data_IF_387182430580
#
_entry.id   IF_387182430580
#
_cell.length_a   1.000
_cell.length_b   1.000
_cell.length_c   1.000
_cell.angle_alpha   90.00
_cell.angle_beta   90.00
_cell.angle_gamma   90.00
#
_symmetry.space_group_name_H-M   'P 1'
#
loop_
_entity.id
_entity.type
_entity.pdbx_description
1 polymer ?
#
# COMPACT_ATOMS: atom_id res chain seq x y z
N UNK A 1 46.92 -41.87 -10.09
CA UNK A 1 46.17 -40.41 -9.65
C UNK A 1 44.80 -40.96 -9.31
N UNK A 2 44.96 -40.56 -7.52
CA UNK A 2 43.71 -41.01 -6.96
C UNK A 2 43.07 -39.54 -6.74
N UNK A 3 41.79 -38.93 -7.49
CA UNK A 3 41.44 -37.61 -7.18
C UNK A 3 40.55 -38.11 -5.85
N UNK A 4 40.46 -36.96 -4.83
CA UNK A 4 39.61 -37.26 -3.52
C UNK A 4 38.40 -35.80 -3.75
N UNK A 5 37.50 -37.04 -4.29
CA UNK A 5 36.31 -36.25 -4.28
C UNK A 5 35.27 -35.96 -2.80
N UNK A 6 36.00 -34.36 -2.58
CA UNK A 6 35.46 -33.54 -1.52
C UNK A 6 34.16 -33.23 -1.84
N UNK A 7 33.40 -34.39 -0.39
CA UNK A 7 31.76 -33.78 -0.88
C UNK A 7 31.93 -32.67 0.32
N UNK A 8 31.14 -31.60 -0.43
CA UNK A 8 30.78 -30.15 -0.14
C UNK A 8 29.66 -30.47 0.94
N UNK A 9 30.02 -30.78 2.67
CA UNK A 9 28.63 -30.09 3.27
C UNK A 9 28.03 -28.98 3.07
N UNK A 10 26.97 -29.05 2.84
CA UNK A 10 25.99 -27.97 2.71
C UNK A 10 26.21 -27.45 4.35
N UNK A 11 25.93 -25.88 4.38
CA UNK A 11 25.78 -25.56 5.87
C UNK A 11 24.65 -25.72 6.37
N UNK A 12 24.20 -25.91 7.58
CA UNK A 12 22.53 -25.81 7.76
C UNK A 12 21.51 -24.88 7.57
N UNK A 13 20.57 -25.31 7.37
CA UNK A 13 19.46 -24.45 6.79
C UNK A 13 19.06 -22.90 7.81
N UNK A 14 19.38 -22.68 8.22
CA UNK A 14 19.15 -21.32 9.75
C UNK A 14 17.33 -21.06 9.27
N UNK A 15 16.82 -21.88 10.64
CA UNK A 15 15.73 -21.92 10.63
C UNK A 15 14.92 -20.74 10.91
N UNK A 16 14.10 -20.28 10.35
CA UNK A 16 13.17 -19.47 10.31
C UNK A 16 12.59 -18.98 11.52
N UNK A 17 12.29 -17.85 11.97
CA UNK A 17 11.67 -17.68 13.11
C UNK A 17 10.29 -17.45 13.01
N UNK A 18 9.13 -17.60 14.22
CA UNK A 18 7.79 -17.71 13.64
C UNK A 18 8.01 -15.90 14.38
N UNK A 19 7.48 -15.01 13.66
CA UNK A 19 7.20 -13.49 13.88
C UNK A 19 5.35 -13.24 13.98
N UNK A 20 5.24 -12.58 14.97
CA UNK A 20 3.58 -12.19 14.67
C UNK A 20 3.83 -10.97 13.53
N UNK A 21 2.47 -11.00 13.04
CA UNK A 21 2.16 -9.73 12.07
C UNK A 21 2.49 -8.50 12.31
N UNK A 22 2.44 -7.97 11.09
CA UNK A 22 3.13 -6.25 11.14
C UNK A 22 2.59 -5.78 9.87
N UNK A 23 2.08 -4.78 10.50
CA UNK A 23 1.53 -3.03 9.64
C UNK A 23 2.37 -2.58 9.62
N UNK A 24 2.63 -2.63 8.11
CA UNK A 24 3.62 -1.23 7.72
C UNK A 24 2.63 0.31 7.28
N UNK A 25 2.99 0.73 7.87
CA UNK A 25 2.31 2.06 7.25
C UNK A 25 2.89 3.25 6.92
N UNK A 26 2.33 3.42 5.39
CA UNK A 26 2.98 5.04 5.15
C UNK A 26 2.25 6.15 5.32
N UNK A 27 2.50 7.38 5.89
CA UNK A 27 1.66 8.38 5.76
C UNK A 27 1.60 9.02 4.80
N UNK A 28 0.32 9.94 4.86
CA UNK A 28 0.21 11.23 3.29
C UNK A 28 1.25 12.05 3.67
N UNK A 29 0.85 12.94 3.05
CA UNK A 29 1.79 14.65 2.90
C UNK A 29 0.98 14.71 3.78
N UNK A 30 2.49 15.85 4.77
CA UNK A 30 2.14 16.50 6.16
C UNK A 30 1.67 15.83 7.19
N UNK A 31 1.65 14.10 7.11
CA UNK A 31 1.77 13.22 8.03
C UNK A 31 0.12 12.87 8.12
N UNK A 32 -0.72 13.73 7.17
CA UNK A 32 -2.31 13.08 7.13
C UNK A 32 -2.66 11.60 7.49
N UNK A 33 -3.25 11.26 8.85
CA UNK A 33 -4.08 10.50 8.47
C UNK A 33 -2.95 9.28 9.18
N UNK A 34 -1.71 9.10 9.25
CA UNK A 34 -0.85 8.53 9.57
C UNK A 34 -1.11 8.08 11.23
N UNK A 35 -1.58 8.87 12.20
CA UNK A 35 -1.40 9.22 13.77
C UNK A 35 -2.70 7.91 13.56
N UNK A 36 -3.67 7.86 13.23
CA UNK A 36 -4.41 6.31 13.28
C UNK A 36 -4.10 5.65 12.65
N UNK A 37 -3.75 5.82 11.57
CA UNK A 37 -3.29 4.32 10.89
C UNK A 37 -1.74 3.79 11.83
N UNK A 38 -1.32 4.15 12.97
CA UNK A 38 -0.75 3.85 13.91
C UNK A 38 -1.44 3.17 15.61
N UNK A 39 -2.34 3.49 15.33
CA UNK A 39 -3.64 2.64 16.56
C UNK A 39 -3.92 1.31 16.22
N UNK A 40 -2.66 0.43 17.24
CA UNK A 40 -3.03 -1.13 17.15
C UNK A 40 -4.49 -1.50 16.98
N UNK A 41 -5.53 -0.52 17.51
CA UNK A 41 -7.22 -1.44 17.53
C UNK A 41 -7.42 -1.69 16.66
N UNK A 42 -7.15 -0.53 15.49
CA UNK A 42 -7.31 0.01 13.93
C UNK A 42 -6.42 -1.12 12.95
N UNK A 43 -5.31 -2.22 13.80
CA UNK A 43 -4.89 -3.21 12.77
C UNK A 43 -5.02 -4.63 12.73
N UNK A 44 -5.42 -4.80 11.56
CA UNK A 44 -5.71 -6.60 11.59
C UNK A 44 -5.13 -7.42 12.24
N UNK A 45 -5.95 -8.38 12.59
CA UNK A 45 -5.20 -9.47 13.27
C UNK A 45 -3.81 -9.10 14.84
N UNK A 46 -4.60 -8.26 14.89
CA UNK A 46 -3.40 -7.96 16.18
C UNK A 46 -1.67 -7.72 15.29
N UNK A 47 -1.71 -7.54 14.16
CA UNK A 47 -1.06 -6.45 13.88
C UNK A 47 -0.31 -5.47 14.71
N UNK A 48 0.68 -5.29 14.60
CA UNK A 48 2.16 -4.62 15.24
C UNK A 48 2.24 -3.42 14.21
N UNK A 49 1.54 -2.28 14.19
CA UNK A 49 1.58 -0.95 13.43
C UNK A 49 3.12 -0.49 13.48
N UNK A 50 4.10 -0.85 12.43
CA UNK A 50 5.40 0.36 12.28
C UNK A 50 5.29 1.38 10.99
N UNK A 51 5.35 2.53 11.46
CA UNK A 51 5.47 4.02 10.24
C UNK A 51 6.67 3.11 9.65
N UNK A 52 6.76 3.49 8.22
CA UNK A 52 8.27 3.51 7.87
C UNK A 52 8.11 5.54 7.39
N UNK A 53 9.41 5.53 7.79
CA UNK A 53 9.47 6.70 7.81
C UNK A 53 10.23 7.38 5.94
N UNK A 54 9.13 8.66 5.40
CA UNK A 54 10.27 8.95 4.29
C UNK A 54 10.09 10.58 3.92
N UNK A 55 10.48 11.41 3.02
CA UNK A 55 10.05 12.29 3.03
C UNK A 55 8.49 12.93 2.42
N UNK A 56 7.87 13.23 3.61
CA UNK A 56 6.44 13.39 3.10
C UNK A 56 6.12 15.05 4.01
N UNK A 57 7.02 15.64 4.69
CA UNK A 57 6.57 16.94 5.70
C UNK A 57 7.37 17.81 5.13
N UNK A 58 8.28 18.06 4.15
CA UNK A 58 8.62 18.97 3.42
C UNK A 58 8.02 20.07 2.78
N UNK A 59 8.04 21.36 2.87
CA UNK A 59 7.19 21.85 1.78
C UNK A 59 7.38 22.17 0.61
N UNK A 60 8.73 22.09 -0.02
CA UNK A 60 9.16 21.47 -1.42
C UNK A 60 8.86 20.28 -1.59
N UNK A 61 7.88 19.74 -1.84
CA UNK A 61 7.24 18.41 -2.51
C UNK A 61 7.87 18.07 -3.86
N UNK A 62 9.05 17.16 -3.88
CA UNK A 62 9.20 16.43 -4.67
C UNK A 62 8.58 14.92 -4.97
N UNK A 63 7.60 14.85 -5.45
CA UNK A 63 6.79 14.09 -5.41
C UNK A 63 7.29 12.33 -5.92
N UNK A 64 8.19 12.71 -7.20
CA UNK A 64 9.20 11.67 -7.16
C UNK A 64 10.37 11.13 -6.38
N UNK A 65 11.21 11.93 -6.03
CA UNK A 65 12.03 11.85 -4.96
C UNK A 65 11.72 10.95 -3.91
N UNK A 66 10.43 11.83 -3.27
CA UNK A 66 9.68 11.34 -1.91
C UNK A 66 9.10 9.56 -2.17
N UNK A 67 8.53 9.48 -3.37
CA UNK A 67 7.90 8.17 -3.27
C UNK A 67 9.58 7.18 -3.38
N UNK A 68 10.33 7.45 -4.20
CA UNK A 68 11.59 6.89 -4.11
C UNK A 68 12.08 6.77 -2.98
N UNK A 69 12.11 7.40 -1.92
CA UNK A 69 12.78 7.25 -0.74
C UNK A 69 11.61 6.46 -0.21
N UNK A 70 10.82 6.44 -0.16
CA UNK A 70 9.68 6.23 0.43
C UNK A 70 9.75 4.10 -0.05
N UNK A 71 9.90 3.57 -1.02
CA UNK A 71 9.59 2.59 -1.76
C UNK A 71 11.02 2.11 -1.19
N UNK A 72 12.39 2.71 -1.13
CA UNK A 72 13.85 2.10 -0.78
C UNK A 72 13.44 2.02 1.04
N UNK A 73 13.09 2.69 1.73
CA UNK A 73 12.56 2.42 3.06
C UNK A 73 11.53 1.33 3.58
N UNK A 74 10.47 1.15 2.38
CA UNK A 74 9.63 0.09 2.94
C UNK A 74 10.33 -1.19 2.56
N UNK A 75 11.31 -0.99 1.44
CA UNK A 75 11.68 -2.51 0.73
C UNK A 75 12.81 -3.01 1.92
N UNK A 76 13.97 -1.41 2.59
CA UNK A 76 15.04 -1.87 3.48
C UNK A 76 14.16 -2.20 4.71
N UNK A 77 12.68 -2.28 5.33
CA UNK A 77 12.12 -2.39 6.41
C UNK A 77 11.26 -4.32 6.78
N UNK A 78 11.24 -4.80 4.90
CA UNK A 78 10.76 -6.03 4.71
C UNK A 78 12.53 -6.52 4.17
N UNK A 79 13.19 -5.82 4.19
CA UNK A 79 14.31 -7.04 3.95
C UNK A 79 15.36 -7.35 5.64
N UNK A 80 14.83 -6.34 6.32
CA UNK A 80 14.62 -6.50 7.41
C UNK A 80 14.37 -7.53 8.41
N UNK A 81 12.75 -7.06 8.22
CA UNK A 81 12.04 -8.32 8.76
C UNK A 81 12.47 -9.87 8.23
N UNK A 82 12.37 -10.05 7.03
CA UNK A 82 12.81 -12.00 6.51
C UNK A 82 14.28 -12.58 6.57
N UNK A 83 15.19 -11.33 6.43
CA UNK A 83 16.58 -11.35 6.40
C UNK A 83 17.15 -11.22 7.63
N UNK A 84 16.87 -9.56 8.13
CA UNK A 84 17.90 -9.85 9.44
C UNK A 84 17.37 -10.45 10.68
N UNK A 85 15.76 -10.19 10.89
CA UNK A 85 15.16 -11.05 11.82
C UNK A 85 14.74 -12.35 11.67
N UNK A 86 15.31 -12.49 10.38
CA UNK A 86 15.01 -14.22 10.17
C UNK A 86 13.54 -14.50 10.29
N UNK A 87 12.50 -13.53 10.01
CA UNK A 87 10.76 -14.24 10.13
C UNK A 87 10.66 -14.76 8.94
N UNK A 88 9.85 -16.00 9.29
CA UNK A 88 9.15 -16.66 7.83
C UNK A 88 8.19 -16.10 6.98
N UNK A 89 8.75 -16.15 5.64
CA UNK A 89 7.97 -16.09 4.52
C UNK A 89 6.53 -16.14 4.60
N UNK A 90 6.00 -16.92 5.55
CA UNK A 90 4.14 -17.13 5.86
C UNK A 90 4.00 -16.01 6.82
N UNK A 91 4.60 -15.22 7.27
CA UNK A 91 4.40 -14.00 8.54
C UNK A 91 4.09 -13.41 7.59
N UNK A 92 2.58 -12.71 7.92
CA UNK A 92 2.19 -11.95 7.59
C UNK A 92 1.90 -10.46 7.96
N UNK A 93 2.06 -9.81 6.47
CA UNK A 93 2.46 -8.56 6.37
C UNK A 93 1.39 -8.03 5.93
N UNK A 94 1.02 -6.48 6.94
CA UNK A 94 -0.21 -5.63 6.27
C UNK A 94 0.84 -4.51 5.66
N UNK A 95 0.98 -4.34 4.28
CA UNK A 95 1.69 -2.91 3.55
C UNK A 95 0.34 -1.53 3.75
N UNK A 96 0.31 -0.70 4.52
CA UNK A 96 -1.22 0.21 4.38
C UNK A 96 -0.46 1.79 3.91
N UNK A 97 -0.99 2.12 2.80
CA UNK A 97 -0.21 3.56 2.56
C UNK A 97 -1.70 4.07 2.65
N UNK A 98 -1.71 6.06 2.89
CA UNK A 98 -2.93 6.75 2.54
C UNK A 98 -1.91 7.97 1.39
N UNK A 99 -2.28 8.24 0.99
CA UNK A 99 -2.39 9.61 -0.51
C UNK A 99 -0.68 9.42 -1.14
N UNK A 100 0.08 10.07 -0.33
CA UNK A 100 1.65 10.17 -1.23
C UNK A 100 1.52 8.51 -0.80
N UNK A 101 1.53 7.90 0.64
CA UNK A 101 2.02 7.07 1.71
C UNK A 101 1.27 5.75 0.33
N UNK A 102 0.07 5.80 -0.32
CA UNK A 102 -0.63 5.18 -0.76
C UNK A 102 0.40 4.46 -2.55
N UNK A 103 0.74 5.87 -2.93
CA UNK A 103 1.92 5.37 -4.09
C UNK A 103 3.47 4.97 -3.44
N UNK A 104 3.89 5.35 -2.54
CA UNK A 104 5.05 4.37 -1.97
C UNK A 104 4.23 3.06 -2.01
N UNK A 105 3.45 2.29 -0.93
CA UNK A 105 2.92 1.06 -0.95
C UNK A 105 2.46 0.59 -2.42
N UNK A 106 1.88 1.14 -2.85
CA UNK A 106 1.15 0.49 -4.27
C UNK A 106 2.49 0.07 -5.37
N UNK A 107 3.91 1.00 -5.37
CA UNK A 107 4.62 0.67 -6.19
C UNK A 107 5.45 -0.69 -5.39
N UNK A 108 5.63 -0.62 -4.16
CA UNK A 108 5.98 -1.89 -3.48
C UNK A 108 5.32 -3.26 -3.81
N UNK A 109 3.96 -3.35 -3.56
CA UNK A 109 2.64 -4.26 -4.06
C UNK A 109 2.94 -4.71 -5.41
N UNK A 110 3.63 -3.32 -6.49
CA UNK A 110 3.20 -3.81 -8.04
C UNK A 110 4.70 -4.50 -8.10
N UNK A 111 6.32 -3.92 -7.32
CA UNK A 111 7.44 -4.50 -8.31
C UNK A 111 7.51 -5.33 -7.40
N UNK A 112 7.73 -5.55 -6.16
CA UNK A 112 7.85 -6.96 -5.06
C UNK A 112 7.69 -7.79 -5.12
N UNK A 113 8.96 -9.08 -5.51
CA UNK A 113 8.98 -10.21 -6.13
C UNK A 113 7.69 -10.90 -5.09
N UNK A 114 6.82 -12.11 -5.89
CA UNK A 114 6.24 -12.63 -5.05
C UNK A 114 6.23 -13.46 -4.25
N UNK A 115 5.72 -14.48 -3.48
CA UNK A 115 6.49 -15.30 -2.50
C UNK A 115 6.18 -14.88 -1.10
N UNK A 116 5.31 -14.30 -0.73
CA UNK A 116 5.69 -13.97 0.86
C UNK A 116 4.41 -13.50 1.14
N UNK A 117 3.54 -13.62 2.09
CA UNK A 117 2.65 -13.36 2.73
C UNK A 117 2.19 -12.26 2.91
N UNK A 118 1.74 -11.23 2.39
CA UNK A 118 1.57 -9.89 2.04
C UNK A 118 -0.15 -9.30 1.47
N UNK A 119 -0.48 -7.95 2.25
CA UNK A 119 -1.58 -8.05 1.64
C UNK A 119 -1.71 -5.98 1.56
N UNK A 120 -1.99 -6.07 0.67
CA UNK A 120 -2.18 -4.06 0.57
C UNK A 120 -3.47 -3.37 1.24
N UNK A 121 -3.33 -2.59 1.48
CA UNK A 121 -4.61 -1.76 1.56
C UNK A 121 -3.74 -0.28 1.52
N UNK A 122 -4.72 0.49 0.38
CA UNK A 122 -4.28 1.85 -0.25
C UNK A 122 -6.10 2.43 0.09
N UNK A 123 -5.28 3.82 0.93
CA UNK A 123 -6.13 4.67 1.01
C UNK A 123 -6.02 5.52 0.38
N UNK A 124 -6.75 6.18 -0.77
CA UNK A 124 -7.14 7.64 -1.25
C UNK A 124 -5.51 7.62 -2.12
N UNK A 125 -5.44 6.05 -2.78
CA UNK A 125 -4.41 5.89 -4.26
C UNK A 125 -4.83 6.81 -5.26
N UNK A 126 -3.98 7.78 -5.10
CA UNK A 126 -3.66 8.61 -6.93
C UNK A 126 -3.91 8.24 -8.16
N UNK A 127 -3.36 6.94 -8.27
CA UNK A 127 -3.18 6.22 -9.30
C UNK A 127 -4.38 4.98 -9.41
N UNK A 128 -5.32 4.69 -8.53
CA UNK A 128 -6.38 3.55 -8.26
C UNK A 128 -6.96 3.92 -9.48
N UNK A 129 -6.96 2.57 -10.54
CA UNK A 129 -8.07 2.66 -11.52
C UNK A 129 -9.52 2.32 -11.05
N UNK A 130 -10.12 3.34 -12.09
CA UNK A 130 -11.72 2.74 -12.18
C UNK A 130 -12.13 1.62 -12.53
N UNK A 131 -11.40 0.77 -13.00
CA UNK A 131 -12.43 -1.06 -12.60
C UNK A 131 -12.46 -1.61 -11.74
N UNK A 132 -13.25 -2.78 -11.63
CA UNK A 132 -13.58 -3.65 -10.87
C UNK A 132 -14.13 -2.84 -9.26
N UNK A 133 -14.24 -1.41 -9.72
CA UNK A 133 -14.90 -0.86 -8.98
C UNK A 133 -16.78 -1.22 -8.13
N UNK A 134 -17.27 -1.01 -7.20
CA UNK A 134 -18.35 -1.35 -6.65
C UNK A 134 -19.11 0.33 -6.93
N UNK A 135 -18.56 1.26 -7.62
CA UNK A 135 -18.92 2.20 -7.88
C UNK A 135 -19.69 2.57 -9.52
N UNK A 136 -20.51 2.29 -10.09
CA UNK A 136 -20.36 2.52 -11.44
C UNK A 136 -20.16 3.93 -11.90
N UNK A 137 -20.04 4.13 -12.99
CA UNK A 137 -19.00 5.38 -13.39
C UNK A 137 -17.93 5.68 -12.78
N UNK A 138 -17.16 4.96 -12.21
CA UNK A 138 -15.69 5.03 -11.27
C UNK A 138 -14.97 5.67 -12.01
N UNK A 139 -14.14 7.25 -12.17
CA UNK A 139 -13.48 7.76 -12.51
C UNK A 139 -11.81 7.16 -12.88
N UNK A 140 -11.86 6.74 -11.57
CA UNK A 140 -10.75 6.76 -11.14
C UNK A 140 -9.66 8.12 -10.16
N UNK A 141 -7.99 7.67 -9.98
CA UNK A 141 -7.25 8.47 -9.24
C UNK A 141 -6.92 9.86 -10.14
N UNK A 142 -6.52 10.57 -9.35
CA UNK A 142 -5.80 11.80 -10.08
C UNK A 142 -4.78 11.61 -10.90
N UNK A 143 -3.45 11.16 -10.58
CA UNK A 143 -2.54 10.53 -11.54
C UNK A 143 -2.56 10.37 -12.60
N UNK A 144 -4.12 9.27 -13.08
CA UNK A 144 -4.36 9.10 -14.47
C UNK A 144 -5.04 10.06 -15.28
N UNK A 145 -5.42 11.12 -14.81
CA UNK A 145 -5.51 12.36 -15.60
C UNK A 145 -4.61 13.40 -15.66
N UNK A 146 -3.30 13.52 -15.27
CA UNK A 146 -2.63 13.71 -15.55
C UNK A 146 -1.76 13.75 -16.76
N UNK A 147 -1.13 14.68 -17.73
CA UNK A 147 -0.26 14.20 -18.98
C UNK A 147 0.87 13.93 -18.69
N UNK A 148 1.03 13.66 -17.84
CA UNK A 148 2.76 12.99 -17.35
C UNK A 148 3.09 12.42 -16.77
N UNK A 149 4.02 11.54 -16.48
CA UNK A 149 3.79 9.99 -15.59
C UNK A 149 3.73 10.83 -14.32
N UNK A 150 3.11 10.13 -13.52
CA UNK A 150 3.35 10.11 -11.58
C UNK A 150 4.48 9.54 -11.21
N UNK A 151 4.41 9.94 -9.82
CA UNK A 151 5.40 9.19 -9.14
C UNK A 151 5.26 7.97 -8.78
N UNK A 152 5.84 6.98 -8.91
CA UNK A 152 5.25 5.44 -8.39
C UNK A 152 4.96 4.89 -9.79
N UNK A 153 5.58 5.33 -11.19
CA UNK A 153 5.35 5.07 -12.93
C UNK A 153 4.04 6.06 -13.30
N UNK A 154 4.22 6.07 -15.00
CA UNK A 154 3.09 6.34 -15.49
C UNK A 154 1.66 6.18 -15.43
N UNK A 155 0.71 6.63 -15.48
CA UNK A 155 -0.68 6.91 -15.77
C UNK A 155 -1.45 5.95 -14.26
N UNK A 156 -2.45 5.39 -14.17
CA UNK A 156 -3.62 5.18 -13.47
C UNK A 156 -2.21 3.36 -13.26
N UNK A 157 -2.66 2.33 -12.12
CA UNK A 157 -1.74 0.91 -12.34
C UNK A 157 -2.85 0.48 -13.05
N UNK A 158 -2.27 -0.78 -13.39
CA UNK A 158 -2.45 -1.63 -14.25
C UNK A 158 -3.64 -3.05 -13.36
N UNK A 159 -4.97 -3.07 -14.02
CA UNK A 159 -5.72 -3.54 -13.42
C UNK A 159 -5.01 -5.22 -12.69
N UNK A 160 -3.94 -5.78 -13.59
CA UNK A 160 -3.12 -6.91 -12.67
C UNK A 160 -1.85 -6.63 -12.46
N UNK A 161 -1.78 -5.49 -12.18
CA UNK A 161 -0.28 -4.85 -11.81
C UNK A 161 0.43 -5.07 -10.60
N UNK A 162 -0.52 -5.48 -9.12
CA UNK A 162 -0.23 -5.55 -8.41
C UNK A 162 0.06 -7.36 -8.01
N UNK A 163 1.21 -7.68 -7.52
CA UNK A 163 1.56 -8.52 -7.35
C UNK A 163 1.21 -9.31 -5.91
N UNK A 164 0.74 -9.10 -5.02
CA UNK A 164 -0.20 -9.09 -3.92
C UNK A 164 -1.74 -8.78 -3.60
N UNK A 165 -2.80 -9.30 -2.97
CA UNK A 165 -3.83 -8.95 -3.07
C UNK A 165 -3.63 -7.53 -2.07
N UNK A 166 -4.62 -6.72 -2.88
CA UNK A 166 -4.47 -5.38 -2.49
C UNK A 166 -6.26 -4.62 -2.45
N UNK A 167 -6.68 -4.32 -1.46
CA UNK A 167 -7.31 -2.96 -1.67
C UNK A 167 -7.43 -2.08 -1.37
N UNK A 168 -8.09 -1.44 -2.26
CA UNK A 168 -8.31 0.16 -2.53
C UNK A 168 -9.26 0.67 -2.11
N UNK A 169 -9.14 2.03 -0.74
CA UNK A 169 -10.27 2.32 -0.54
C UNK A 169 -10.22 3.60 -0.80
N UNK A 170 -11.61 4.50 -1.27
CA UNK A 170 -11.65 6.03 -1.72
C UNK A 170 -12.66 6.17 -1.30
N UNK A 171 -13.12 7.83 -0.92
CA UNK A 171 -14.26 8.42 -0.60
C UNK A 171 -14.83 8.59 -1.80
N UNK A 172 -16.16 8.34 -2.11
CA UNK A 172 -16.61 8.60 -3.25
C UNK A 172 -17.75 9.82 -3.21
N UNK A 173 -18.47 10.57 -3.81
CA UNK A 173 -19.58 11.44 -4.19
C UNK A 173 -20.32 11.82 -2.87
N UNK A 174 -20.96 10.57 -2.56
CA UNK A 174 -21.74 10.17 -1.75
C UNK A 174 -21.59 10.30 0.03
N UNK A 175 -19.92 10.27 0.16
CA UNK A 175 -19.35 10.68 1.44
C UNK A 175 -19.76 11.91 2.06
N UNK A 176 -20.03 11.89 3.20
CA UNK A 176 -20.07 13.30 3.72
C UNK A 176 -19.32 14.58 3.38
N UNK A 177 -18.32 14.36 3.12
CA UNK A 177 -17.28 15.59 2.75
C UNK A 177 -16.97 15.42 0.80
N UNK A 178 -17.80 14.46 0.05
CA UNK A 178 -17.93 14.41 -1.29
C UNK A 178 -16.75 13.89 -1.96
N UNK A 179 -16.60 13.63 -2.83
CA UNK A 179 -15.27 12.65 -3.27
C UNK A 179 -14.29 13.05 -2.85
N UNK A 180 -13.56 12.04 -2.53
CA UNK A 180 -11.78 12.39 -2.92
C UNK A 180 -11.17 12.76 -4.05
N UNK A 181 -10.87 13.37 -4.11
CA UNK A 181 -10.49 13.92 -5.96
C UNK A 181 -8.98 13.63 -5.91
N UNK A 182 -8.69 12.71 -4.77
CA UNK A 182 -6.90 12.04 -5.19
C UNK A 182 -7.65 10.85 -5.66
N UNK A 183 -8.30 9.84 -5.24
CA UNK A 183 -8.86 8.75 -5.68
C UNK A 183 -9.71 8.60 -6.34
N UNK A 184 -10.55 9.88 -6.99
CA UNK A 184 -12.15 9.57 -7.64
C UNK A 184 -12.17 10.93 -8.32
N UNK A 185 -11.55 11.43 -9.18
CA UNK A 185 -11.19 12.03 -10.11
C UNK A 185 -12.50 12.19 -11.22
N UNK A 186 -13.79 12.58 -11.54
CA UNK A 186 -14.67 12.83 -12.67
C UNK A 186 -14.82 13.83 -13.13
N UNK A 187 -14.75 15.20 -11.86
CA UNK A 187 -14.79 16.39 -12.24
C UNK A 187 -13.75 17.54 -11.79
N UNK A 188 -13.77 18.59 -12.16
CA UNK A 188 -12.73 19.49 -11.34
C UNK A 188 -13.23 19.98 -10.47
N UNK A 189 -14.49 19.81 -9.92
CA UNK A 189 -15.37 20.11 -8.54
C UNK A 189 -14.93 19.29 -7.54
N UNK A 190 -14.38 17.59 -8.10
CA UNK A 190 -13.68 16.50 -7.06
C UNK A 190 -12.80 16.93 -6.23
N UNK A 191 -11.75 18.15 -6.90
CA UNK A 191 -10.68 18.68 -6.19
C UNK A 191 -10.76 19.05 -5.04
N UNK A 192 -11.91 19.86 -4.84
CA UNK A 192 -12.75 20.78 -3.47
C UNK A 192 -12.81 19.01 -2.29
N UNK A 193 -12.76 17.77 -2.64
CA UNK A 193 -12.56 16.99 -1.58
C UNK A 193 -11.39 16.53 -1.21
N UNK A 194 -10.24 17.13 -1.73
CA UNK A 194 -9.39 17.62 -0.67
C UNK A 194 -9.41 17.70 0.24
N UNK A 195 -10.09 18.54 0.88
CA UNK A 195 -9.99 19.50 1.51
C UNK A 195 -11.10 18.81 2.28
N UNK A 196 -12.44 18.06 2.13
CA UNK A 196 -13.38 18.29 2.89
C UNK A 196 -13.84 16.11 3.14
N UNK A 197 -13.03 15.60 2.21
CA UNK A 197 -13.01 14.40 2.10
C UNK A 197 -11.86 13.28 2.65
N UNK A 198 -10.88 13.90 1.72
CA UNK A 198 -9.12 13.11 1.71
C UNK A 198 -8.58 13.26 3.36
N UNK A 199 -8.85 13.73 4.07
CA UNK A 199 -8.37 13.38 5.40
C UNK A 199 -9.13 12.64 6.21
N UNK A 200 -10.29 12.77 6.27
CA UNK A 200 -11.81 11.69 6.82
C UNK A 200 -11.75 10.51 6.41
N UNK A 201 -11.03 10.05 6.18
CA UNK A 201 -11.14 8.11 6.40
C UNK A 201 -10.97 7.56 7.89
N UNK A 202 -12.03 6.32 8.11
CA UNK A 202 -11.81 6.07 9.31
C UNK A 202 -10.40 5.55 9.56
N UNK A 203 -9.81 5.06 8.97
CA UNK A 203 -8.37 4.12 8.87
C UNK A 203 -8.57 2.79 9.49
N UNK A 204 -9.69 2.42 9.92
CA UNK A 204 -9.65 1.03 10.33
C UNK A 204 -9.38 0.05 9.26
N UNK A 205 -7.85 -0.26 9.60
CA UNK A 205 -7.93 -1.34 8.77
C UNK A 205 -7.98 -2.72 9.03
N UNK A 206 -8.79 -3.27 9.79
CA UNK A 206 -9.46 -4.23 10.24
C UNK A 206 -10.45 -4.32 9.57
N UNK A 207 -11.33 -3.58 10.13
CA UNK A 207 -13.18 -3.38 9.60
C UNK A 207 -12.62 -3.46 8.28
N UNK A 208 -11.97 -2.62 7.01
CA UNK A 208 -12.08 -2.91 5.98
C UNK A 208 -11.68 -3.85 5.59
N UNK A 209 -10.87 -4.98 5.90
CA UNK A 209 -10.78 -6.42 5.65
C UNK A 209 -11.25 -7.32 5.94
N UNK A 210 -12.11 -7.26 7.24
CA UNK A 210 -13.47 -8.05 7.58
C UNK A 210 -14.45 -7.73 7.10
N UNK A 211 -14.81 -6.81 6.44
CA UNK A 211 -15.90 -6.68 5.08
C UNK A 211 -15.93 -6.83 3.83
N UNK A 212 -14.45 -6.87 3.59
CA UNK A 212 -14.21 -6.53 2.09
C UNK A 212 -13.24 -8.48 1.91
N UNK A 213 -12.70 -8.90 3.03
CA UNK A 213 -11.81 -9.92 2.43
C UNK A 213 -10.61 -9.60 2.50
N UNK A 214 -9.75 -10.85 2.81
CA UNK A 214 -8.15 -10.37 2.54
C UNK A 214 -8.15 -11.10 1.23
N UNK A 215 -7.44 -11.09 0.94
CA UNK A 215 -7.05 -12.04 -0.87
C UNK A 215 -7.65 -13.34 -0.40
N UNK A 216 -7.22 -14.13 -1.87
CA UNK A 216 -7.19 -13.31 -3.46
C UNK A 216 -7.75 -13.04 -3.70
N UNK A 217 -8.12 -11.90 -4.39
CA UNK A 217 -8.73 -11.05 -5.16
C UNK A 217 -8.51 -11.35 -6.80
N UNK A 218 -9.69 -11.50 -7.64
CA UNK A 218 -9.30 -11.37 -9.08
C UNK A 218 -8.40 -10.23 -9.30
N UNK A 219 -7.02 -10.77 -10.31
CA UNK A 219 -6.21 -9.37 -10.56
C UNK A 219 -5.44 -8.90 -9.34
N UNK A 220 -5.39 -10.00 -8.32
CA UNK A 220 -4.62 -9.04 -6.99
C UNK A 220 -5.47 -8.03 -6.72
N UNK A 221 -6.49 -7.75 -7.62
CA UNK A 221 -6.73 -5.85 -7.09
C UNK A 221 -8.38 -5.81 -6.23
N UNK A 222 -9.06 -5.37 -5.17
CA UNK A 222 -9.93 -5.07 -5.27
C UNK A 222 -10.03 -3.51 -4.57
N UNK A 223 -11.20 -2.78 -5.72
CA UNK A 223 -11.49 -1.16 -5.71
C UNK A 223 -12.51 -1.12 -4.60
N UNK A 224 -12.64 -0.33 -3.98
CA UNK A 224 -13.89 0.21 -3.25
C UNK A 224 -13.89 1.55 -2.97
N UNK A 225 -15.12 1.79 -3.11
CA UNK A 225 -15.80 3.00 -3.07
C UNK A 225 -16.70 3.41 -2.12
N UNK A 226 -16.66 4.20 -1.35
CA UNK A 226 -17.17 4.67 -0.01
C UNK A 226 -18.65 5.37 -0.28
N UNK A 227 -19.42 5.11 -0.53
CA UNK A 227 -20.49 6.16 -0.71
C UNK A 227 -20.56 7.84 -0.42
#
# INVERSE_FOLDING_TARGET
MFTTGGTAVAAPAKTANACGPVMFVLPGYQDGGAFNLLKPELAPNGANPVRIPFPNAQQDINLYADVDAGVANLRTALYNLYVTSNCDLNTKVYIVGFSLGALVAGTVLETEPPGRNIQGVLFSDGRRQSGESNWPGDPGGLIGKLPVPGPGGAGLRPLDGFKYPTLTVCNGPRSAGGADGICFLGSVADLNGYFTSHPFYTFDVGAELRAHGEGPYPNNLRNRVIP
#
